data_IF_824440865155
#
_entry.id   IF_824440865155
#
_cell.length_a   1.000
_cell.length_b   1.000
_cell.length_c   1.000
_cell.angle_alpha   90.00
_cell.angle_beta   90.00
_cell.angle_gamma   90.00
#
_symmetry.space_group_name_H-M   'P 1'
#
loop_
_entity.id
_entity.type
_entity.pdbx_description
1 polymer ?
#
# COMPACT_ATOMS: atom_id res chain seq x y z
N UNK A 1 -4.71 11.01 5.74
CA UNK A 1 -6.08 11.48 6.11
C UNK A 1 -6.00 13.02 5.81
N UNK A 2 -4.78 13.55 6.77
CA UNK A 2 -5.09 15.09 7.21
C UNK A 2 -4.65 15.91 5.69
N UNK A 3 -4.11 15.49 4.82
CA UNK A 3 -4.10 16.32 3.20
C UNK A 3 -5.31 16.16 2.56
N UNK A 4 -6.08 15.60 2.78
CA UNK A 4 -7.36 14.93 1.84
C UNK A 4 -8.48 15.72 2.95
N UNK A 5 -8.66 15.34 4.02
CA UNK A 5 -9.53 16.88 4.96
C UNK A 5 -9.14 17.84 4.89
N UNK A 6 -7.54 18.81 4.51
CA UNK A 6 -8.38 19.93 4.18
C UNK A 6 -8.03 20.11 2.38
N UNK A 7 -8.33 18.76 1.40
CA UNK A 7 -8.63 19.30 0.34
C UNK A 7 -10.33 19.11 0.67
N UNK A 8 -10.58 18.56 1.27
CA UNK A 8 -12.25 18.39 1.25
C UNK A 8 -12.42 19.41 2.00
N UNK A 9 -11.83 20.00 3.04
CA UNK A 9 -12.24 21.23 3.48
C UNK A 9 -11.91 22.46 2.57
N UNK A 10 -11.08 22.83 2.17
CA UNK A 10 -10.33 23.40 0.78
C UNK A 10 -11.58 23.73 -0.45
N UNK A 11 -12.50 22.96 -0.74
CA UNK A 11 -13.51 22.67 -1.63
C UNK A 11 -14.66 23.03 -0.98
N UNK A 12 -15.18 22.80 -0.06
CA UNK A 12 -16.42 23.08 1.19
C UNK A 12 -16.21 24.63 1.16
N UNK A 13 -14.50 25.02 1.79
CA UNK A 13 -14.51 26.37 2.00
C UNK A 13 -14.19 27.37 0.56
N UNK A 14 -13.86 26.93 -0.54
CA UNK A 14 -13.66 27.46 -1.96
C UNK A 14 -15.22 27.56 -2.73
N UNK A 15 -16.27 26.65 -2.23
CA UNK A 15 -17.56 26.85 -2.55
C UNK A 15 -18.19 27.92 -1.19
N UNK A 16 -17.78 27.85 -0.12
CA UNK A 16 -18.44 28.77 0.89
C UNK A 16 -17.86 30.36 0.93
N UNK A 17 -16.96 30.38 0.11
CA UNK A 17 -15.86 31.58 0.08
C UNK A 17 -16.72 32.60 -1.16
N UNK A 18 -17.06 31.86 -2.21
CA UNK A 18 -18.35 32.99 -3.14
C UNK A 18 -19.46 33.36 -2.29
N UNK A 19 -20.25 33.03 -1.56
CA UNK A 19 -21.01 33.33 -0.53
C UNK A 19 -20.66 33.26 1.08
N UNK A 20 -20.26 34.50 1.19
CA UNK A 20 -20.02 35.55 2.56
C UNK A 20 -20.09 34.91 3.79
N UNK A 21 -19.29 34.72 4.72
CA UNK A 21 -19.32 34.23 5.57
C UNK A 21 -20.88 34.05 6.60
N UNK A 22 -21.48 33.24 6.92
CA UNK A 22 -22.49 33.27 7.54
C UNK A 22 -21.95 31.88 8.60
N UNK A 23 -22.64 32.34 9.43
CA UNK A 23 -22.88 30.99 11.16
C UNK A 23 -23.39 30.29 10.53
N UNK A 24 -23.43 29.08 11.14
CA UNK A 24 -24.34 27.83 11.01
C UNK A 24 -26.12 27.98 11.00
N UNK A 25 -26.29 28.88 9.87
CA UNK A 25 -27.94 28.77 10.20
C UNK A 25 -28.52 27.80 10.12
N UNK A 26 -29.84 28.38 10.45
CA UNK A 26 -30.86 27.51 11.31
C UNK A 26 -31.46 26.48 9.80
N UNK A 27 -30.72 26.59 8.73
CA UNK A 27 -31.10 25.71 7.58
C UNK A 27 -29.81 24.48 7.55
N UNK A 28 -29.02 24.06 8.72
CA UNK A 28 -28.00 23.41 8.51
C UNK A 28 -28.82 22.18 9.35
N UNK A 29 -29.79 22.22 10.29
CA UNK A 29 -31.00 21.94 10.71
C UNK A 29 -32.04 21.15 9.83
N UNK A 30 -31.86 21.30 8.64
CA UNK A 30 -33.06 20.81 7.75
C UNK A 30 -32.61 19.50 7.36
N UNK A 31 -33.88 18.46 7.08
CA UNK A 31 -33.46 17.21 6.64
C UNK A 31 -32.79 17.61 5.37
N UNK A 32 -31.69 16.81 4.70
CA UNK A 32 -30.73 16.79 3.64
C UNK A 32 -32.36 16.06 2.21
N UNK A 33 -32.10 17.17 1.45
CA UNK A 33 -32.94 16.17 0.46
C UNK A 33 -32.48 15.27 0.03
N UNK A 34 -33.53 14.07 -0.55
CA UNK A 34 -33.18 12.79 -1.14
C UNK A 34 -32.46 12.84 -1.95
N UNK A 35 -32.58 14.28 -3.37
CA UNK A 35 -31.59 14.20 -4.39
C UNK A 35 -30.53 14.36 -4.13
N UNK A 36 -30.11 15.26 -3.17
CA UNK A 36 -28.72 16.05 -2.69
C UNK A 36 -28.09 14.91 -1.78
N UNK A 37 -28.92 13.82 -1.41
CA UNK A 37 -27.87 12.70 -0.27
C UNK A 37 -27.66 11.94 -1.49
N UNK A 38 -28.63 11.40 -2.78
CA UNK A 38 -27.80 10.71 -3.79
C UNK A 38 -26.77 11.08 -4.74
N UNK A 39 -26.98 12.10 -4.70
CA UNK A 39 -25.84 12.84 -6.10
C UNK A 39 -24.70 12.83 -4.66
N UNK A 40 -24.92 13.14 -3.50
CA UNK A 40 -23.54 13.20 -2.28
C UNK A 40 -22.73 11.25 -2.06
N UNK A 41 -23.94 10.60 -2.55
CA UNK A 41 -23.22 9.31 -2.12
C UNK A 41 -22.74 8.81 -3.48
N UNK A 42 -23.37 9.08 -4.85
CA UNK A 42 -22.43 9.09 -6.36
C UNK A 42 -21.24 9.88 -6.01
N UNK A 43 -21.29 11.04 -5.42
CA UNK A 43 -19.52 11.76 -5.81
C UNK A 43 -18.93 10.95 -4.38
N UNK A 44 -19.19 10.32 -3.41
CA UNK A 44 -18.48 9.79 -2.47
C UNK A 44 -17.97 8.17 -3.17
N UNK A 45 -18.74 7.83 -4.20
CA UNK A 45 -18.42 6.44 -4.76
C UNK A 45 -17.46 6.83 -5.97
N UNK A 46 -17.52 7.46 -6.78
CA UNK A 46 -16.82 8.34 -7.62
C UNK A 46 -15.16 8.67 -7.08
N UNK A 47 -15.19 9.30 -5.93
CA UNK A 47 -14.06 9.85 -5.61
C UNK A 47 -13.39 8.95 -4.68
N UNK A 48 -14.27 7.72 -4.25
CA UNK A 48 -13.26 6.60 -3.32
C UNK A 48 -12.73 6.23 -4.34
N UNK A 49 -13.30 5.39 -5.53
CA UNK A 49 -13.18 4.35 -6.69
C UNK A 49 -11.85 5.31 -7.29
N UNK A 50 -12.04 6.41 -7.43
CA UNK A 50 -10.77 7.50 -8.06
C UNK A 50 -9.40 7.14 -6.81
N UNK A 51 -9.74 7.46 -5.48
CA UNK A 51 -8.46 7.46 -4.90
C UNK A 51 -8.04 5.95 -4.28
N UNK A 52 -8.49 4.99 -4.71
CA UNK A 52 -8.73 3.70 -4.59
C UNK A 52 -7.67 2.99 -6.00
N UNK A 53 -7.83 3.66 -7.22
CA UNK A 53 -6.75 3.28 -8.26
C UNK A 53 -5.58 4.31 -8.19
N UNK A 54 -6.02 5.69 -7.76
CA UNK A 54 -4.63 6.32 -7.47
C UNK A 54 -3.63 5.55 -6.54
N UNK A 55 -4.11 5.53 -5.08
CA UNK A 55 -3.21 4.72 -4.11
C UNK A 55 -2.49 3.10 -4.77
N UNK A 56 -3.21 2.66 -5.78
CA UNK A 56 -2.74 1.38 -5.87
C UNK A 56 -1.80 1.66 -7.39
N UNK A 57 -1.84 2.34 -7.74
CA UNK A 57 -1.05 2.96 -8.89
C UNK A 57 0.77 3.14 -7.90
N UNK A 58 0.36 4.04 -6.74
CA UNK A 58 1.44 4.63 -6.52
C UNK A 58 2.22 3.98 -5.54
N UNK A 59 1.27 2.72 -4.90
CA UNK A 59 2.35 1.80 -4.20
C UNK A 59 2.88 0.93 -5.31
N UNK A 60 2.08 0.35 -6.58
CA UNK A 60 3.02 -0.25 -7.52
C UNK A 60 4.15 0.37 -8.34
N UNK A 61 4.03 1.54 -8.39
CA UNK A 61 5.19 2.43 -9.10
C UNK A 61 6.34 1.90 -7.72
N UNK A 62 5.95 2.49 -6.79
CA UNK A 62 7.13 2.08 -5.50
C UNK A 62 7.82 1.05 -5.58
N UNK A 63 6.89 -0.36 -5.39
CA UNK A 63 7.40 -1.25 -5.62
C UNK A 63 8.31 -2.10 -6.90
N UNK A 64 8.20 -1.84 -8.00
CA UNK A 64 8.78 -1.34 -9.33
C UNK A 64 10.04 -0.86 -8.97
N UNK A 65 10.21 0.39 -8.91
CA UNK A 65 11.47 0.91 -8.51
C UNK A 65 11.89 -0.12 -7.39
N UNK A 66 11.37 -0.44 -5.84
CA UNK A 66 12.56 -1.47 -5.66
C UNK A 66 12.87 -2.96 -6.00
N UNK A 67 12.10 -3.06 -6.55
CA UNK A 67 12.30 -4.77 -7.79
C UNK A 67 13.87 -4.12 -8.80
N UNK A 68 13.52 -2.80 -9.05
CA UNK A 68 14.47 -2.43 -10.34
C UNK A 68 15.47 -2.40 -9.49
N UNK A 69 15.94 -1.39 -7.74
CA UNK A 69 16.83 -1.68 -7.63
C UNK A 69 17.39 -3.20 -7.09
N UNK A 70 16.87 -4.24 -6.64
CA UNK A 70 16.70 -5.74 -6.42
C UNK A 70 17.51 -6.15 -7.73
N UNK A 71 17.25 -6.39 -8.98
CA UNK A 71 17.83 -6.29 -10.12
C UNK A 71 19.24 -6.06 -10.51
N UNK A 72 19.22 -4.75 -9.98
CA UNK A 72 20.27 -3.90 -9.98
C UNK A 72 21.78 -4.35 -9.37
N UNK A 73 21.24 -4.40 -8.40
CA UNK A 73 22.04 -4.79 -7.19
C UNK A 73 22.21 -6.97 -7.48
N UNK A 74 21.26 -7.48 -7.55
CA UNK A 74 21.69 -8.65 -8.81
C UNK A 74 22.96 -8.88 -9.47
N UNK A 75 22.06 -7.56 -10.46
CA UNK A 75 23.68 -7.41 -11.76
C UNK A 75 24.79 -7.66 -11.27
N UNK A 76 24.87 -6.30 -10.33
CA UNK A 76 26.22 -5.57 -9.59
C UNK A 76 26.96 -6.86 -8.82
N UNK A 77 26.51 -7.70 -7.75
CA UNK A 77 26.55 -9.22 -7.77
C UNK A 77 27.59 -10.03 -8.74
N UNK A 78 26.54 -10.02 -9.59
CA UNK A 78 27.77 -10.98 -10.84
C UNK A 78 28.88 -10.79 -11.40
N UNK A 79 28.77 -9.32 -11.94
CA UNK A 79 29.64 -8.55 -12.41
C UNK A 79 30.92 -8.39 -11.64
N UNK A 80 30.58 -7.72 -10.23
CA UNK A 80 31.45 -7.75 -9.63
C UNK A 80 31.47 -8.14 -7.69
N UNK A 81 31.67 -9.52 -7.44
CA UNK A 81 31.27 -10.19 -6.18
C UNK A 81 31.68 -9.49 -5.27
N UNK A 82 31.02 -9.27 -4.22
CA UNK A 82 31.73 -8.76 -2.91
C UNK A 82 32.37 -7.16 -2.76
N UNK A 83 32.06 -6.41 -4.09
CA UNK A 83 32.04 -5.03 -3.87
C UNK A 83 31.24 -4.67 -3.21
N UNK A 84 30.39 -4.88 -2.84
CA UNK A 84 28.99 -4.12 -2.19
C UNK A 84 29.41 -4.17 -0.48
N UNK A 85 29.49 -2.87 0.33
CA UNK A 85 29.67 -2.98 0.98
C UNK A 85 28.61 -3.88 2.13
N UNK A 86 27.39 -4.00 1.76
CA UNK A 86 26.64 -4.42 2.55
C UNK A 86 26.20 -6.20 2.34
N UNK A 87 26.88 -6.38 1.27
CA UNK A 87 26.95 -7.91 0.67
C UNK A 87 28.29 -8.63 1.75
N UNK A 88 29.16 -7.47 1.55
CA UNK A 88 30.77 -7.88 1.96
C UNK A 88 30.91 -8.59 2.69
N UNK A 89 30.30 -8.32 3.97
CA UNK A 89 30.08 -8.67 5.37
C UNK A 89 29.86 -10.42 5.01
N UNK A 90 28.71 -11.13 4.39
CA UNK A 90 28.18 -12.15 4.50
C UNK A 90 29.05 -13.45 3.38
N UNK A 91 30.20 -12.83 3.17
CA UNK A 91 31.19 -13.38 2.45
C UNK A 91 31.50 -14.81 3.27
N UNK A 92 32.07 -14.52 4.41
CA UNK A 92 32.56 -16.04 4.54
C UNK A 92 31.40 -17.41 5.25
N UNK A 93 30.12 -16.18 5.19
CA UNK A 93 29.08 -17.03 5.79
C UNK A 93 27.95 -17.73 5.10
N UNK A 94 28.13 -17.20 3.61
CA UNK A 94 26.87 -17.31 2.94
C UNK A 94 27.40 -16.94 1.47
N UNK A 95 26.76 -18.81 0.83
CA UNK A 95 27.15 -18.77 -0.84
C UNK A 95 26.88 -17.72 -1.43
N UNK A 96 27.45 -17.31 -2.90
CA UNK A 96 27.15 -16.54 -3.45
C UNK A 96 25.55 -17.05 -4.39
N UNK A 97 25.04 -18.24 -4.13
CA UNK A 97 23.92 -18.54 -5.22
C UNK A 97 23.04 -18.66 -4.17
N UNK A 98 23.14 -18.70 -2.78
CA UNK A 98 21.97 -18.26 -1.81
C UNK A 98 21.54 -17.00 -1.74
N UNK A 99 22.30 -15.36 -1.84
CA UNK A 99 22.38 -14.33 -1.93
C UNK A 99 21.33 -14.24 -2.95
N UNK A 100 21.57 -14.61 -4.02
CA UNK A 100 21.39 -14.50 -5.37
C UNK A 100 19.46 -14.96 -5.73
N UNK A 101 19.50 -16.68 -4.88
CA UNK A 101 18.37 -17.22 -4.64
C UNK A 101 17.10 -16.37 -4.20
N UNK A 102 17.34 -15.82 -2.84
CA UNK A 102 16.84 -14.87 -2.03
C UNK A 102 16.46 -13.46 -2.48
N UNK A 103 17.13 -13.40 -3.29
CA UNK A 103 16.96 -11.74 -4.00
C UNK A 103 15.61 -11.99 -5.21
N UNK A 104 15.66 -12.93 -5.86
CA UNK A 104 15.01 -13.54 -6.68
C UNK A 104 13.54 -13.75 -6.10
N UNK A 105 13.44 -14.43 -4.97
CA UNK A 105 12.59 -14.53 -4.41
C UNK A 105 11.65 -13.62 -3.29
N UNK A 106 12.33 -12.64 -3.51
CA UNK A 106 11.88 -11.21 -2.88
C UNK A 106 11.23 -10.36 -4.25
N UNK A 107 12.36 -10.43 -5.28
CA UNK A 107 11.53 -10.27 -6.39
C UNK A 107 10.19 -10.33 -7.01
N UNK A 108 9.85 -12.18 -6.99
CA UNK A 108 8.76 -12.91 -7.26
C UNK A 108 7.77 -12.58 -6.18
N UNK A 109 8.09 -12.54 -4.78
CA UNK A 109 7.42 -11.64 -3.69
C UNK A 109 7.17 -10.01 -3.49
N UNK A 110 7.44 -9.61 -4.35
CA UNK A 110 6.98 -8.39 -4.88
C UNK A 110 6.12 -8.11 -5.77
N UNK A 111 6.72 -8.72 -7.36
CA UNK A 111 5.64 -8.69 -8.50
C UNK A 111 4.14 -9.53 -8.32
N UNK A 112 4.31 -10.42 -7.25
CA UNK A 112 3.11 -11.44 -7.19
C UNK A 112 1.91 -10.18 -5.72
N UNK A 113 2.50 -9.09 -5.22
CA UNK A 113 1.90 -8.08 -4.82
C UNK A 113 1.46 -6.93 -5.81
N UNK A 114 2.30 -6.63 -6.03
CA UNK A 114 2.13 -5.41 -7.62
C UNK A 114 0.69 -6.69 -8.46
N UNK A 115 0.67 -7.74 -8.92
CA UNK A 115 -0.30 -8.46 -9.58
C UNK A 115 -1.46 -7.90 -8.78
N UNK A 116 -1.40 -8.89 -7.56
CA UNK A 116 -2.60 -8.69 -6.62
C UNK A 116 -2.61 -7.32 -5.99
N UNK A 117 -2.42 -5.90 -5.65
CA UNK A 117 -3.26 -4.94 -5.91
C UNK A 117 -3.61 -4.64 -7.18
N UNK A 118 -2.83 -4.23 -8.28
CA UNK A 118 -3.72 -4.51 -9.73
C UNK A 118 -4.92 -5.30 -10.59
N UNK A 119 -4.65 -6.63 -9.99
CA UNK A 119 -5.70 -7.28 -10.61
C UNK A 119 -6.88 -7.17 -9.54
N UNK A 120 -8.35 -7.13 -9.64
CA UNK A 120 -9.63 -6.98 -8.77
C UNK A 120 -10.40 -8.79 -8.79
N UNK A 121 -9.18 -9.78 -9.41
CA UNK A 121 -9.81 -10.81 -9.12
C UNK A 121 -10.31 -11.51 -7.72
N UNK A 122 -11.55 -12.33 -7.83
CA UNK A 122 -12.03 -13.37 -6.62
C UNK A 122 -10.49 -13.79 -5.57
N UNK A 123 -9.23 -14.04 -6.67
CA UNK A 123 -8.39 -14.58 -6.22
C UNK A 123 -6.92 -13.69 -5.28
N UNK A 124 -7.66 -12.32 -5.65
CA UNK A 124 -6.49 -11.50 -5.35
C UNK A 124 -5.90 -11.50 -3.72
N UNK A 125 -6.76 -11.56 -3.29
CA UNK A 125 -7.07 -11.09 -1.60
C UNK A 125 -5.57 -12.56 -1.50
N UNK A 126 -5.90 -13.68 -1.56
CA UNK A 126 -5.34 -14.77 -1.59
C UNK A 126 -3.40 -14.70 -1.93
N UNK A 127 -3.45 -13.73 -2.87
CA UNK A 127 -2.33 -13.37 -4.04
C UNK A 127 -1.43 -12.50 -2.67
N UNK A 128 -2.03 -11.66 -1.95
CA UNK A 128 -1.71 -10.70 -1.39
C UNK A 128 -0.88 -11.33 -0.38
N UNK A 129 -1.91 -12.33 0.41
CA UNK A 129 -1.41 -13.13 1.64
C UNK A 129 -0.30 -13.99 1.86
N UNK A 130 -0.30 -14.70 0.21
CA UNK A 130 0.93 -15.29 -0.22
C UNK A 130 1.88 -14.72 -0.61
N UNK A 131 1.86 -13.38 -0.73
CA UNK A 131 3.39 -12.62 -1.03
C UNK A 131 3.80 -12.23 0.28
N UNK A 132 2.59 -11.73 1.09
CA UNK A 132 3.35 -11.67 2.54
C UNK A 132 4.09 -12.29 3.72
N UNK A 133 3.52 -13.96 3.29
CA UNK A 133 3.61 -15.12 3.91
C UNK A 133 5.32 -15.42 3.03
N UNK A 134 5.38 -15.53 2.11
CA UNK A 134 7.14 -15.31 1.52
C UNK A 134 7.94 -13.90 1.98
N UNK A 135 7.11 -13.11 2.02
CA UNK A 135 7.89 -11.76 2.51
C UNK A 135 8.30 -12.20 3.88
N UNK A 136 7.84 -12.41 4.37
CA UNK A 136 7.93 -12.76 6.32
C UNK A 136 8.82 -14.06 6.35
N UNK A 137 8.92 -15.28 5.25
CA UNK A 137 9.95 -16.47 5.45
C UNK A 137 11.20 -15.62 4.88
N UNK A 138 11.40 -14.92 4.06
CA UNK A 138 12.45 -14.35 3.61
C UNK A 138 13.48 -13.32 4.56
N UNK A 139 12.43 -12.60 5.74
CA UNK A 139 12.41 -11.53 6.80
C UNK A 139 13.19 -12.51 7.66
N UNK A 140 12.74 -13.67 8.44
CA UNK A 140 13.16 -14.67 8.58
C UNK A 140 14.78 -15.14 8.52
N UNK A 141 14.54 -15.72 7.14
CA UNK A 141 16.09 -15.92 6.56
C UNK A 141 17.19 -14.49 6.78
N UNK A 142 17.19 -13.69 6.39
CA UNK A 142 18.11 -12.32 6.61
C UNK A 142 18.28 -12.18 8.00
N UNK A 143 17.33 -12.65 9.44
CA UNK A 143 17.07 -12.31 10.15
C UNK A 143 18.14 -13.46 10.96
N UNK A 144 18.00 -14.29 10.97
CA UNK A 144 19.23 -15.15 11.34
C UNK A 144 20.08 -15.25 10.82
N UNK A 145 20.51 -15.03 9.32
CA UNK A 145 21.90 -14.69 9.06
C UNK A 145 22.62 -12.94 9.67
N UNK A 146 21.75 -12.16 10.16
CA UNK A 146 22.21 -11.04 10.79
C UNK A 146 22.58 -11.27 12.54
N UNK A 147 21.97 -12.16 13.13
CA UNK A 147 22.19 -12.37 14.48
C UNK A 147 23.17 -13.38 14.14
N UNK A 148 23.41 -14.61 13.25
CA UNK A 148 25.25 -15.02 13.47
C UNK A 148 26.29 -14.43 13.30
N UNK A 149 25.85 -13.28 12.64
CA UNK A 149 27.07 -12.73 12.51
C UNK A 149 27.89 -11.79 13.81
N UNK A 150 28.95 -11.77 14.19
CA UNK A 150 29.95 -11.77 15.43
C UNK A 150 29.47 -10.07 15.71
N UNK A 151 28.78 -8.95 14.53
CA UNK A 151 29.29 -7.72 14.92
C UNK A 151 27.37 -7.19 14.39
N UNK A 152 26.50 -7.16 14.89
CA UNK A 152 25.07 -6.83 14.37
C UNK A 152 25.40 -5.00 13.92
N UNK A 153 25.38 -4.97 12.72
CA UNK A 153 25.04 -3.75 11.91
C UNK A 153 23.42 -3.28 11.27
N UNK A 154 23.55 -2.10 12.01
CA UNK A 154 21.90 -1.76 11.17
C UNK A 154 21.71 -1.35 9.93
N UNK A 155 23.15 -1.02 9.31
CA UNK A 155 23.11 -0.56 7.83
C UNK A 155 22.53 -1.82 6.84
N UNK A 156 22.43 -3.09 7.78
CA UNK A 156 21.49 -4.01 6.97
C UNK A 156 20.22 -4.57 7.46
N UNK A 157 19.56 -3.93 8.22
CA UNK A 157 18.43 -4.11 8.53
C UNK A 157 17.88 -4.17 7.37
N UNK A 158 17.81 -3.21 6.81
CA UNK A 158 16.85 -2.68 5.04
C UNK A 158 16.44 -4.40 4.35
N UNK A 159 17.44 -5.44 4.62
CA UNK A 159 17.28 -6.59 4.00
C UNK A 159 16.14 -7.43 4.27
N UNK A 160 15.97 -7.62 6.02
CA UNK A 160 14.78 -8.45 6.12
C UNK A 160 14.10 -7.53 5.98
N UNK A 161 13.71 -6.18 6.50
CA UNK A 161 12.57 -5.39 6.49
C UNK A 161 11.91 -4.24 5.25
N UNK A 162 13.20 -4.97 3.95
CA UNK A 162 12.46 -4.30 2.80
C UNK A 162 11.62 -4.76 2.24
N UNK A 163 11.81 -6.60 1.76
CA UNK A 163 10.73 -7.39 1.59
C UNK A 163 9.53 -7.25 2.19
N UNK A 164 9.59 -7.82 3.42
CA UNK A 164 8.94 -7.42 4.44
C UNK A 164 7.59 -6.25 4.60
N UNK A 165 8.56 -4.84 4.43
CA UNK A 165 7.61 -3.77 4.19
C UNK A 165 6.76 -3.34 3.41
N UNK A 166 7.38 -4.02 2.25
CA UNK A 166 6.90 -3.84 1.31
C UNK A 166 5.46 -4.92 0.99
N UNK A 167 5.81 -5.72 0.93
CA UNK A 167 4.44 -6.76 1.46
C UNK A 167 3.69 -6.17 2.04
N UNK A 168 3.62 -6.06 3.74
CA UNK A 168 2.78 -5.99 4.54
C UNK A 168 2.29 -4.26 4.36
N UNK A 169 2.93 -3.43 3.70
CA UNK A 169 1.86 -2.16 3.17
C UNK A 169 1.19 -2.61 2.20
N UNK A 170 1.32 -3.17 1.28
CA UNK A 170 0.54 -3.62 -0.13
C UNK A 170 -0.67 -4.26 0.78
N UNK A 171 -0.92 -5.20 1.80
CA UNK A 171 -1.67 -5.51 2.43
C UNK A 171 -2.42 -5.09 3.27
N UNK A 172 -2.07 -3.84 4.28
CA UNK A 172 -2.64 -2.39 4.27
C UNK A 172 -3.06 -1.84 3.69
N UNK A 173 -2.74 -1.39 2.69
CA UNK A 173 -3.29 -0.57 1.70
C UNK A 173 -4.25 -1.17 0.81
N UNK A 174 -4.34 -2.63 0.49
CA UNK A 174 -6.16 -3.21 0.14
C UNK A 174 -6.60 -3.26 1.02
N UNK A 175 -6.52 -3.37 2.49
CA UNK A 175 -7.34 -3.88 3.21
C UNK A 175 -8.03 -2.03 3.74
N UNK A 176 -7.34 -1.12 3.61
CA UNK A 176 -8.03 0.02 4.14
C UNK A 176 -8.87 0.33 2.66
N UNK A 177 -8.40 -0.17 1.18
CA UNK A 177 -9.38 0.27 0.41
C UNK A 177 -10.90 -0.40 0.28
N UNK A 178 -10.48 -1.83 0.70
CA UNK A 178 -11.62 -2.53 0.95
C UNK A 178 -12.46 -2.30 1.69
N UNK A 179 -11.92 -1.73 3.27
CA UNK A 179 -12.96 -1.21 4.13
C UNK A 179 -13.49 0.14 3.62
N UNK A 180 -12.90 1.14 3.11
CA UNK A 180 -13.64 2.45 2.69
C UNK A 180 -14.60 2.10 1.15
N UNK A 181 -13.99 0.59 0.28
CA UNK A 181 -15.64 0.76 -0.06
C UNK A 181 -16.63 -0.70 0.36
N UNK A 182 -16.41 -1.10 1.30
CA UNK A 182 -17.64 -1.55 2.17
C UNK A 182 -18.51 -0.24 3.31
N UNK A 183 -17.90 0.59 3.50
CA UNK A 183 -18.71 1.93 4.26
C UNK A 183 -19.31 2.63 2.84
N UNK A 184 -18.48 3.09 2.08
CA UNK A 184 -19.40 3.38 0.86
C UNK A 184 -20.54 2.65 0.76
N UNK A 185 -20.43 1.64 0.70
CA UNK A 185 -21.90 0.61 0.33
C UNK A 185 -22.92 0.59 1.31
N UNK A 186 -22.47 0.60 2.78
CA UNK A 186 -23.03 0.97 3.47
C UNK A 186 -24.02 1.87 3.79
N UNK A 187 -23.41 2.40 3.75
CA UNK A 187 -24.15 4.25 3.36
C UNK A 187 -25.48 4.28 2.20
N UNK A 188 -25.05 4.08 1.01
CA UNK A 188 -25.94 2.93 0.04
C UNK A 188 -26.93 2.21 0.44
N UNK A 189 -26.55 1.41 1.23
CA UNK A 189 -27.83 0.65 1.86
C UNK A 189 -28.59 1.29 2.80
N UNK A 190 -28.26 1.91 3.95
CA UNK A 190 -28.88 2.73 5.02
C UNK A 190 -29.85 3.79 3.69
N UNK A 191 -29.12 4.33 2.38
CA UNK A 191 -30.33 5.63 1.90
C UNK A 191 -31.25 4.50 1.61
N UNK A 192 -31.18 3.44 0.94
CA UNK A 192 -32.14 2.11 0.46
C UNK A 192 -32.99 1.91 1.63
N UNK A 193 -32.24 1.51 2.24
CA UNK A 193 -33.79 1.12 3.91
C UNK A 193 -34.60 1.96 4.25
N UNK A 194 -34.01 3.12 4.64
CA UNK A 194 -34.60 4.47 4.79
C UNK A 194 -35.95 4.67 3.29
N UNK A 195 -35.55 4.74 2.21
CA UNK A 195 -36.44 4.78 1.11
C UNK A 195 -37.66 3.54 1.47
N UNK A 196 -37.29 2.76 1.96
CA UNK A 196 -38.08 1.63 1.38
C UNK A 196 -39.48 1.58 2.79
N UNK A 197 -39.11 2.36 3.58
CA UNK A 197 -39.82 2.65 5.29
C UNK A 197 -40.51 3.75 4.71
#
# INVERSE_FOLDING_TARGET
MKKLARKLNKSLQNQSNDDNLSLPTVDDARPIDTQEQEELVRSLEKLNAQQSRLWRTVFAVLMSCYIAFLLFSIYHQTAHPWELRYRAYFMEDIDSWLLILSDWLAIVACSTAILGLTQSSEHHRRRIWYSFAVGVIIAVFWLYYMLRMPKFRWDVIWLPFGPLSGTGLCLYVDHLLNESSLEVRKLRSYMYAYKAM
#
